data_IF_125153834332
#
_entry.id   IF_125153834332
#
_cell.length_a   1.000
_cell.length_b   1.000
_cell.length_c   1.000
_cell.angle_alpha   90.00
_cell.angle_beta   90.00
_cell.angle_gamma   90.00
#
_symmetry.space_group_name_H-M   'P 1'
#
loop_
_entity.id
_entity.type
_entity.pdbx_description
1 polymer ?
#
# COMPACT_ATOMS: atom_id res chain seq x y z
N UNK A 1 0.73 6.02 6.26
CA UNK A 1 0.58 5.21 5.74
C UNK A 1 -0.21 4.19 5.67
N UNK A 2 -0.88 3.70 4.55
CA UNK A 2 -2.11 2.44 5.43
C UNK A 2 -1.33 1.07 4.78
N UNK A 3 -1.83 0.03 5.53
CA UNK A 3 -1.31 -1.32 4.78
C UNK A 3 -2.37 -2.55 5.31
N UNK A 4 -2.47 -2.88 4.24
CA UNK A 4 -3.48 -4.14 4.06
C UNK A 4 -3.46 -5.49 5.33
N UNK A 5 -3.99 -5.91 5.87
CA UNK A 5 -3.88 -7.06 7.07
C UNK A 5 -3.60 -7.95 6.45
N UNK A 6 -3.22 -8.99 7.02
CA UNK A 6 -2.56 -10.38 6.37
C UNK A 6 -3.89 -10.72 5.81
N UNK A 7 -5.43 -11.18 6.40
CA UNK A 7 -6.09 -11.69 5.66
C UNK A 7 -6.46 -10.87 4.47
N UNK A 8 -6.21 -9.38 4.59
CA UNK A 8 -7.24 -8.86 3.15
C UNK A 8 -6.24 -9.28 1.93
N UNK A 9 -4.44 -9.28 2.13
CA UNK A 9 -3.70 -9.69 1.41
C UNK A 9 -3.97 -11.01 0.85
N UNK A 10 -4.36 -12.10 1.45
CA UNK A 10 -4.98 -12.93 1.42
C UNK A 10 -6.41 -13.30 0.11
N UNK A 11 -7.05 -12.29 0.31
CA UNK A 11 -8.13 -12.50 -0.86
C UNK A 11 -7.52 -11.46 -1.84
N UNK A 12 -6.47 -10.55 -2.10
CA UNK A 12 -5.77 -10.09 -3.06
C UNK A 12 -5.39 -10.89 -4.34
N UNK A 13 -5.39 -12.05 -3.92
CA UNK A 13 -4.96 -12.79 -5.25
C UNK A 13 -3.50 -12.63 -5.50
N UNK A 14 -2.63 -13.65 -4.26
CA UNK A 14 -1.13 -12.94 -4.44
C UNK A 14 -0.57 -14.41 -4.11
N UNK A 15 -1.24 -15.28 -4.44
CA UNK A 15 -0.69 -17.05 -4.12
C UNK A 15 -0.64 -17.42 -3.34
N UNK A 16 -0.37 -18.91 -2.89
CA UNK A 16 -0.49 -19.56 -1.51
C UNK A 16 0.71 -19.50 -0.17
N UNK A 17 1.01 -18.77 -0.26
CA UNK A 17 2.30 -18.40 1.10
C UNK A 17 2.52 -17.09 1.44
N UNK A 18 1.22 -16.16 1.04
CA UNK A 18 1.10 -14.50 1.27
C UNK A 18 0.34 -13.99 2.65
N UNK A 19 0.78 -12.84 3.26
CA UNK A 19 1.97 -12.60 3.28
C UNK A 19 3.30 -13.28 3.89
N UNK A 20 4.76 -12.50 3.39
CA UNK A 20 5.68 -13.73 4.23
C UNK A 20 5.57 -13.07 5.99
N UNK A 21 5.82 -11.87 5.73
CA UNK A 21 5.90 -11.28 7.05
C UNK A 21 4.51 -10.71 7.66
N UNK A 22 3.93 -11.19 8.85
CA UNK A 22 2.93 -10.36 9.56
C UNK A 22 2.45 -9.59 9.28
N UNK A 23 1.18 -8.72 9.72
CA UNK A 23 0.96 -7.24 9.43
C UNK A 23 1.81 -6.55 10.81
N UNK A 24 2.21 -6.69 11.55
CA UNK A 24 2.92 -6.18 12.85
C UNK A 24 4.07 -6.17 12.44
N UNK A 25 5.20 -7.28 11.67
CA UNK A 25 6.19 -6.98 11.30
C UNK A 25 6.34 -5.93 10.00
N UNK A 26 5.32 -6.03 9.18
CA UNK A 26 5.41 -4.95 8.26
C UNK A 26 5.25 -3.70 8.87
N UNK A 27 4.20 -3.62 9.60
CA UNK A 27 4.04 -2.01 9.66
C UNK A 27 5.29 -1.75 10.92
N UNK A 28 6.11 -2.12 11.83
CA UNK A 28 7.62 -1.88 12.29
C UNK A 28 8.35 -1.46 11.54
N UNK A 29 8.67 -2.27 10.56
CA UNK A 29 9.11 -1.61 9.33
C UNK A 29 9.00 -0.37 8.71
N UNK A 30 8.03 -0.46 8.48
CA UNK A 30 7.43 1.12 7.74
C UNK A 30 7.50 2.36 8.70
N UNK A 31 7.23 2.12 10.27
CA UNK A 31 7.38 2.86 11.17
C UNK A 31 8.83 3.22 11.44
N UNK A 32 9.71 2.67 11.10
CA UNK A 32 11.03 2.90 11.17
C UNK A 32 11.70 3.70 10.20
N UNK A 33 10.73 3.96 8.76
CA UNK A 33 11.37 4.94 8.08
C UNK A 33 11.38 6.55 8.43
N UNK A 34 12.57 7.67 8.80
CA UNK A 34 12.61 8.27 9.11
C UNK A 34 11.62 9.38 8.28
N UNK A 35 11.06 9.53 7.22
CA UNK A 35 9.79 10.21 6.91
C UNK A 35 8.28 9.29 7.34
N UNK A 36 8.13 8.72 7.44
CA UNK A 36 6.66 8.22 7.78
C UNK A 36 6.22 8.64 9.47
N UNK A 37 5.03 8.96 9.32
CA UNK A 37 5.07 9.59 10.86
C UNK A 37 3.84 8.73 11.23
N UNK A 38 3.38 7.93 10.44
CA UNK A 38 2.17 7.03 11.07
C UNK A 38 1.57 5.73 9.77
N UNK A 39 1.93 5.05 10.83
CA UNK A 39 1.44 3.57 9.97
C UNK A 39 -0.16 3.00 10.26
N UNK A 40 -0.92 2.66 9.68
CA UNK A 40 -2.20 2.28 10.09
C UNK A 40 -2.76 0.70 9.56
N UNK A 41 -2.93 -0.35 9.85
CA UNK A 41 -3.14 -1.99 9.64
C UNK A 41 -4.72 -1.92 9.34
N UNK A 42 -5.25 -2.12 8.08
CA UNK A 42 -6.68 -2.13 8.09
C UNK A 42 -7.05 -3.74 6.84
N UNK A 43 -8.06 -4.20 7.48
CA UNK A 43 -8.85 -5.56 7.04
C UNK A 43 -9.91 -5.54 5.81
N UNK A 44 -10.13 -4.29 5.46
CA UNK A 44 -10.89 -3.87 3.96
C UNK A 44 -9.83 -4.38 2.92
N UNK A 45 -10.80 -4.87 1.45
CA UNK A 45 -10.30 -5.10 0.33
C UNK A 45 -9.65 -3.47 -0.38
N UNK A 46 -10.22 -2.69 -0.18
CA UNK A 46 -9.77 -0.95 -0.33
C UNK A 46 -9.93 -0.32 0.85
N UNK A 47 -8.23 0.49 0.75
CA UNK A 47 -8.61 1.33 1.89
C UNK A 47 -9.74 2.54 1.82
N UNK A 48 -10.74 2.89 0.99
CA UNK A 48 -11.37 4.25 0.95
C UNK A 48 -12.04 4.83 2.29
N UNK A 49 -12.24 3.74 3.25
CA UNK A 49 -12.68 4.27 4.34
C UNK A 49 -11.75 4.64 5.21
N UNK A 50 -10.75 4.62 4.97
CA UNK A 50 -9.15 5.06 5.92
C UNK A 50 -9.22 6.61 5.04
N UNK A 51 -8.84 6.38 3.93
CA UNK A 51 -9.39 7.91 2.71
C UNK A 51 -10.63 8.67 3.08
N UNK A 52 -11.51 8.11 3.21
CA UNK A 52 -13.09 8.73 3.91
C UNK A 52 -12.37 9.62 5.15
N UNK A 53 -12.00 9.11 6.03
CA UNK A 53 -11.76 9.64 7.92
C UNK A 53 -10.54 10.40 7.82
N UNK A 54 -9.99 9.85 7.21
CA UNK A 54 -8.51 11.28 7.11
C UNK A 54 -8.12 12.33 6.16
N UNK A 55 -9.55 12.27 5.52
CA UNK A 55 -9.67 12.97 4.27
C UNK A 55 -7.80 14.18 3.97
N UNK A 56 -6.99 13.25 3.51
CA UNK A 56 -5.77 13.41 2.61
C UNK A 56 -5.91 14.81 1.93
N UNK A 57 -5.10 15.42 1.85
CA UNK A 57 -5.17 16.58 1.15
C UNK A 57 -3.99 16.55 -0.68
N UNK A 58 -3.33 14.97 -0.41
CA UNK A 58 -2.64 14.50 -1.14
C UNK A 58 -2.79 13.07 -1.28
N UNK A 59 -3.05 12.57 -2.11
CA UNK A 59 -3.02 10.66 -2.05
C UNK A 59 -2.49 10.37 -2.90
N UNK A 60 -1.69 9.52 -2.95
CA UNK A 60 -0.16 8.71 -4.51
C UNK A 60 -0.06 7.25 -4.00
N UNK A 61 -0.05 7.26 -5.05
CA UNK A 61 0.19 5.77 -5.22
C UNK A 61 1.29 5.54 -6.24
N UNK A 62 2.48 4.41 -6.23
CA UNK A 62 3.37 3.96 -6.87
C UNK A 62 3.19 3.38 -7.88
N UNK A 63 3.55 3.75 -9.27
CA UNK A 63 3.46 2.93 -10.39
C UNK A 63 2.66 3.95 -11.67
N UNK A 64 2.68 3.10 -12.70
CA UNK A 64 2.03 3.95 -13.72
C UNK A 64 0.13 3.56 -13.93
N UNK A 65 0.00 3.87 -12.97
CA UNK A 65 -1.51 3.84 -12.56
C UNK A 65 -2.65 5.46 -12.92
N UNK A 66 -3.24 5.23 -14.05
CA UNK A 66 -4.05 6.00 -14.74
C UNK A 66 -4.84 6.22 -13.23
N UNK A 67 -4.84 7.98 -13.34
CA UNK A 67 -5.64 8.65 -11.72
C UNK A 67 -6.77 8.13 -11.05
N UNK A 68 -7.85 8.30 -12.15
CA UNK A 68 -9.23 8.07 -12.36
C UNK A 68 -9.51 6.00 -11.86
N UNK A 69 -8.24 5.65 -11.49
CA UNK A 69 -8.19 4.27 -11.11
C UNK A 69 -7.74 3.52 -9.93
N UNK A 70 -7.03 4.87 -8.89
CA UNK A 70 -6.73 4.46 -7.71
C UNK A 70 -8.20 4.81 -6.67
N UNK A 71 -8.13 3.75 -6.55
CA UNK A 71 -9.03 3.80 -5.11
C UNK A 71 -8.83 5.34 -4.31
N UNK A 72 -10.44 6.20 -3.66
CA UNK A 72 -10.15 7.18 -3.18
C UNK A 72 -9.66 8.71 -4.06
N UNK A 73 -10.09 8.27 -5.53
CA UNK A 73 -9.10 9.36 -6.31
C UNK A 73 -10.64 10.71 -6.03
N UNK A 74 -11.40 9.92 -6.46
CA UNK A 74 -12.57 10.62 -6.99
C UNK A 74 -12.95 11.61 -4.98
N UNK A 75 -13.05 10.55 -4.18
CA UNK A 75 -13.49 11.05 -2.74
C UNK A 75 -12.51 12.23 -2.85
N UNK A 76 -11.30 11.98 -3.11
CA UNK A 76 -10.37 13.24 -2.45
C UNK A 76 -10.34 14.43 -3.45
N UNK A 77 -10.54 14.57 -4.64
CA UNK A 77 -10.89 15.76 -5.46
C UNK A 77 -11.82 15.97 -5.18
N UNK A 78 -12.61 15.69 -4.65
CA UNK A 78 -14.50 16.55 -3.85
C UNK A 78 -14.26 16.75 -2.73
N UNK A 79 -12.83 16.55 -2.28
CA UNK A 79 -12.36 17.70 -1.15
C UNK A 79 -11.47 18.70 -1.46
N UNK A 80 -11.27 18.57 -2.74
CA UNK A 80 -10.46 19.74 -2.98
C UNK A 80 -8.75 18.91 -3.11
N UNK A 81 -8.38 17.82 -3.05
CA UNK A 81 -7.45 17.15 -2.56
C UNK A 81 -6.80 16.71 -4.17
N UNK A 82 -5.31 16.83 -3.64
CA UNK A 82 -4.55 16.16 -5.03
C UNK A 82 -4.23 14.81 -5.61
N UNK A 83 -4.31 14.08 -6.49
CA UNK A 83 -3.50 12.57 -6.45
C UNK A 83 -3.00 12.44 -7.47
N UNK A 84 -1.89 11.85 -7.34
CA UNK A 84 -0.63 11.74 -7.80
C UNK A 84 -0.42 10.00 -8.16
N UNK A 85 -0.36 9.94 -9.17
CA UNK A 85 0.73 8.75 -9.67
C UNK A 85 1.97 8.77 -9.86
N UNK A 86 2.91 8.03 -9.29
CA UNK A 86 4.68 8.39 -9.04
C UNK A 86 5.25 7.27 -9.62
N UNK A 87 6.33 7.65 -10.80
CA UNK A 87 7.17 6.10 -11.01
C UNK A 87 8.24 5.70 -9.66
N UNK A 88 7.75 4.42 -10.07
CA UNK A 88 8.71 3.54 -9.04
C UNK A 88 9.79 3.23 -10.17
N UNK A 89 10.91 3.92 -9.45
CA UNK A 89 12.28 3.87 -9.92
C UNK A 89 13.19 2.18 -9.96
N UNK A 90 12.40 1.67 -8.71
CA UNK A 90 13.42 0.77 -8.58
C UNK A 90 12.52 -0.48 -8.03
N UNK A 91 12.65 -1.06 -9.51
CA UNK A 91 11.29 -2.32 -9.56
C UNK A 91 11.77 -3.40 -8.11
N UNK A 92 11.08 -3.63 -7.41
CA UNK A 92 11.48 -4.55 -6.11
C UNK A 92 10.42 -5.65 -5.82
N UNK A 93 10.18 -6.70 -5.56
CA UNK A 93 9.07 -7.48 -5.77
C UNK A 93 9.71 -8.75 -4.65
N UNK A 94 9.19 -9.42 -3.83
CA UNK A 94 8.64 -10.16 -2.76
C UNK A 94 9.23 -11.26 -2.90
N UNK A 95 8.63 -11.52 -4.50
CA UNK A 95 8.94 -12.69 -5.63
C UNK A 95 10.06 -12.69 -6.03
N UNK A 96 10.85 -11.55 -6.51
CA UNK A 96 12.23 -11.50 -7.05
C UNK A 96 13.26 -11.94 -5.84
N UNK A 97 13.00 -11.33 -4.70
CA UNK A 97 13.63 -11.42 -3.33
C UNK A 97 13.61 -12.97 -2.94
N UNK A 98 12.39 -13.56 -2.96
CA UNK A 98 12.60 -14.78 -2.51
C UNK A 98 13.15 -15.76 -3.67
N UNK A 99 13.31 -15.84 -4.89
CA UNK A 99 13.79 -16.46 -5.98
C UNK A 99 15.49 -15.99 -6.08
N UNK A 100 15.58 -14.81 -5.09
CA UNK A 100 17.09 -14.78 -5.25
C UNK A 100 17.78 -15.08 -4.23
N UNK A 101 17.32 -15.21 -2.82
CA UNK A 101 17.66 -15.84 -1.55
C UNK A 101 17.32 -17.69 -2.26
N UNK A 102 16.87 -17.97 -3.01
CA UNK A 102 16.48 -19.33 -3.28
C UNK A 102 17.56 -19.91 -4.13
N UNK A 103 18.89 -19.25 -4.89
CA UNK A 103 19.33 -19.48 -5.71
C UNK A 103 20.46 -19.43 -5.30
N UNK A 104 21.13 -19.35 -3.94
CA UNK A 104 22.08 -19.02 -2.82
C UNK A 104 21.82 -20.56 -2.63
#
# INVERSE_FOLDING_TARGET
>A
MAVNSDASIAKLDKGENRPINPLHDRMALLAGLGFVDLVIGFDAETPIDLIRRARPEHLVKGGDWPVDQIVGARLVEEYGGQIHSIPIRYQRSTSALLKKIRRN
#
